data_IF_375717102110
#
_entry.id   IF_375717102110
#
_cell.length_a   1.000
_cell.length_b   1.000
_cell.length_c   1.000
_cell.angle_alpha   90.00
_cell.angle_beta   90.00
_cell.angle_gamma   90.00
#
_symmetry.space_group_name_H-M   'P 1'
#
loop_
_entity.id
_entity.type
_entity.pdbx_description
1 polymer ?
#
# COMPACT_ATOMS: atom_id res chain seq x y z
N UNK A 1 -6.03 -25.50 -15.25
CA UNK A 1 -6.72 -25.44 -16.29
C UNK A 1 -6.10 -25.44 -17.37
N UNK A 2 -6.34 -25.63 -17.71
CA UNK A 2 -6.15 -25.55 -18.37
C UNK A 2 -6.69 -25.00 -19.11
N UNK A 3 -6.64 -24.55 -19.58
CA UNK A 3 -7.19 -23.97 -20.09
C UNK A 3 -8.01 -23.40 -20.17
N UNK A 4 -8.11 -23.42 -19.69
CA UNK A 4 -8.82 -22.77 -20.23
C UNK A 4 -8.84 -21.91 -21.15
N UNK A 5 -8.37 -22.12 -21.60
CA UNK A 5 -8.83 -21.71 -22.42
C UNK A 5 -9.03 -20.65 -23.44
N UNK A 6 -9.25 -21.03 -23.53
CA UNK A 6 -9.57 -20.43 -24.94
C UNK A 6 -10.19 -20.12 -25.20
N UNK A 7 -10.16 -20.65 -25.11
CA UNK A 7 -11.18 -20.71 -25.67
C UNK A 7 -11.53 -20.32 -26.10
N UNK A 8 -11.92 -20.54 -25.79
CA UNK A 8 -12.41 -20.40 -26.27
C UNK A 8 -12.85 -20.06 -26.59
N UNK A 9 -13.08 -20.09 -25.85
CA UNK A 9 -13.84 -20.06 -26.24
C UNK A 9 -13.93 -19.60 -25.96
N UNK A 10 -13.91 -19.36 -25.90
CA UNK A 10 -14.24 -19.29 -25.47
C UNK A 10 -14.53 -18.69 -24.70
N UNK A 11 -14.65 -18.21 -25.39
CA UNK A 11 -14.49 -17.41 -24.49
C UNK A 11 -15.40 -17.23 -23.59
N UNK A 12 -15.05 -17.60 -22.35
CA UNK A 12 -16.56 -17.77 -21.29
C UNK A 12 -16.45 -16.25 -20.56
N UNK A 13 -16.40 -15.64 -21.45
CA UNK A 13 -16.21 -14.08 -20.58
C UNK A 13 -17.61 -13.43 -21.24
N UNK A 14 -18.07 -12.74 -20.32
CA UNK A 14 -19.46 -11.61 -20.55
C UNK A 14 -18.99 -10.22 -19.99
N UNK A 15 -19.56 -9.14 -20.74
CA UNK A 15 -18.80 -8.37 -20.43
C UNK A 15 -19.24 -7.24 -19.20
N UNK A 16 -20.46 -8.24 -18.30
CA UNK A 16 -20.66 -7.90 -16.95
C UNK A 16 -20.20 -8.68 -15.75
N UNK A 17 -19.27 -9.21 -16.49
CA UNK A 17 -18.62 -10.30 -15.36
C UNK A 17 -16.76 -10.20 -15.30
N UNK A 18 -16.92 -10.25 -13.70
CA UNK A 18 -14.94 -9.46 -13.57
C UNK A 18 -14.60 -11.39 -14.12
N UNK A 19 -13.30 -11.36 -13.96
CA UNK A 19 -12.35 -11.93 -14.68
C UNK A 19 -11.20 -11.71 -14.03
N UNK A 20 -10.14 -13.33 -14.31
CA UNK A 20 -8.99 -13.20 -13.78
C UNK A 20 -8.19 -12.98 -14.74
N UNK A 21 -7.26 -11.99 -14.88
CA UNK A 21 -5.81 -12.32 -15.54
C UNK A 21 -5.32 -13.02 -15.55
N UNK A 22 -4.79 -14.13 -15.90
CA UNK A 22 -3.85 -15.54 -15.96
C UNK A 22 -2.66 -15.67 -15.61
N UNK A 23 -1.69 -14.50 -15.90
CA UNK A 23 -0.49 -14.27 -15.47
C UNK A 23 0.00 -12.74 -15.46
N UNK A 24 0.76 -12.86 -14.49
CA UNK A 24 1.19 -11.30 -13.87
C UNK A 24 2.61 -11.49 -13.66
N UNK A 25 3.68 -10.89 -13.59
CA UNK A 25 4.74 -10.71 -13.27
C UNK A 25 4.69 -9.98 -12.10
N UNK A 26 4.63 -10.96 -10.97
CA UNK A 26 4.58 -9.70 -10.14
C UNK A 26 6.24 -9.03 -9.12
N UNK A 27 7.07 -10.61 -9.20
CA UNK A 27 8.31 -9.67 -8.97
C UNK A 27 9.00 -8.76 -9.70
N UNK A 28 8.47 -8.60 -10.97
CA UNK A 28 8.68 -7.43 -11.78
C UNK A 28 8.45 -6.38 -10.80
N UNK A 29 6.82 -6.16 -11.04
CA UNK A 29 6.03 -4.98 -10.35
C UNK A 29 6.36 -4.93 -9.03
N UNK A 30 6.86 -5.25 -8.22
CA UNK A 30 7.43 -5.47 -6.91
C UNK A 30 8.45 -4.62 -6.75
N UNK A 31 9.78 -5.63 -7.17
CA UNK A 31 11.25 -5.08 -7.95
C UNK A 31 11.84 -4.82 -6.51
N UNK A 32 11.51 -5.74 -5.72
CA UNK A 32 12.25 -5.47 -4.11
C UNK A 32 13.25 -5.81 -4.23
N UNK A 33 14.04 -5.70 -5.20
CA UNK A 33 15.49 -5.50 -5.33
C UNK A 33 16.23 -4.04 -5.64
N UNK A 34 15.25 -3.13 -5.89
CA UNK A 34 15.46 -1.59 -5.86
C UNK A 34 16.19 -1.06 -4.34
N UNK A 35 16.82 -0.41 -4.52
CA UNK A 35 17.13 0.55 -3.06
C UNK A 35 16.11 1.36 -2.63
N UNK A 36 16.14 0.98 -1.11
CA UNK A 36 15.06 1.90 -0.13
C UNK A 36 13.83 1.15 -0.06
N UNK A 37 13.95 -0.19 -0.45
CA UNK A 37 12.58 -0.93 -0.82
C UNK A 37 12.40 -1.45 0.49
N UNK A 38 11.77 -1.54 1.26
CA UNK A 38 11.49 -3.02 2.86
C UNK A 38 10.18 -3.41 2.84
N UNK A 39 10.43 -4.41 3.29
CA UNK A 39 8.92 -4.67 3.26
C UNK A 39 8.77 -5.13 5.08
N UNK A 40 8.08 -4.05 5.32
CA UNK A 40 7.29 -4.22 6.31
C UNK A 40 5.54 -5.07 6.87
N UNK A 41 6.11 -5.65 8.36
CA UNK A 41 4.99 -6.30 8.33
C UNK A 41 4.47 -5.79 9.28
N UNK A 42 2.66 -5.59 9.32
CA UNK A 42 2.14 -4.60 10.17
C UNK A 42 1.39 -5.48 11.05
N UNK A 43 1.71 -4.64 12.35
CA UNK A 43 0.95 -5.24 13.87
C UNK A 43 -0.20 -4.50 14.40
N UNK A 44 -1.01 -5.23 14.47
CA UNK A 44 -2.43 -4.18 14.89
C UNK A 44 -3.07 -3.75 13.34
N UNK A 45 -4.27 -2.83 14.13
CA UNK A 45 -5.25 -2.40 13.24
C UNK A 45 -5.43 -0.90 12.67
N UNK A 46 -4.25 -0.12 12.52
CA UNK A 46 -4.11 0.95 12.73
C UNK A 46 -4.74 1.51 11.68
N UNK A 47 -4.77 0.55 10.35
CA UNK A 47 -5.71 1.43 9.14
C UNK A 47 -6.20 0.20 8.23
N UNK A 48 -7.51 -0.31 9.50
CA UNK A 48 -8.31 -1.10 8.86
C UNK A 48 -9.01 -0.65 7.95
N UNK A 49 -9.71 0.69 8.18
CA UNK A 49 -9.97 1.27 7.03
C UNK A 49 -9.99 1.14 5.79
N UNK A 50 -8.19 1.69 5.37
CA UNK A 50 -7.58 1.62 4.37
C UNK A 50 -7.49 -0.05 3.83
N UNK A 51 -8.16 -1.01 4.68
CA UNK A 51 -7.64 -2.18 4.02
C UNK A 51 -6.50 -3.14 4.07
N UNK A 52 -6.14 -2.22 5.56
CA UNK A 52 -4.30 -2.81 6.15
C UNK A 52 -4.78 -3.62 6.97
N UNK A 53 -4.39 -4.89 7.30
CA UNK A 53 -4.80 -5.60 8.70
C UNK A 53 -3.27 -6.17 9.40
N UNK A 54 -4.14 -6.06 10.66
CA UNK A 54 -2.28 -6.91 10.88
C UNK A 54 -1.83 -8.10 9.94
N UNK A 55 -0.79 -8.47 10.41
CA UNK A 55 -0.14 -9.40 9.38
C UNK A 55 0.15 -8.81 8.11
N UNK A 56 -0.43 -8.42 7.47
CA UNK A 56 -0.12 -7.63 5.73
C UNK A 56 1.04 -7.40 5.98
N UNK A 57 1.66 -7.53 5.12
CA UNK A 57 3.05 -7.19 4.48
C UNK A 57 2.84 -6.24 3.75
N UNK A 58 3.71 -4.83 3.99
CA UNK A 58 3.97 -3.82 3.39
C UNK A 58 5.19 -3.89 2.44
N UNK A 59 5.17 -2.84 1.36
CA UNK A 59 5.81 -3.08 0.45
C UNK A 59 6.48 -1.16 0.34
N UNK A 60 7.09 -1.00 1.25
CA UNK A 60 7.57 0.54 1.58
C UNK A 60 8.70 1.03 0.45
N UNK A 61 8.50 2.18 0.44
CA UNK A 61 9.88 3.12 -0.22
C UNK A 61 10.57 4.26 0.42
N UNK A 62 11.52 3.93 1.15
CA UNK A 62 12.04 4.89 1.90
C UNK A 62 12.40 6.61 0.56
N UNK A 63 12.74 6.26 -0.41
CA UNK A 63 13.28 7.31 -1.59
C UNK A 63 12.11 7.79 -2.37
N UNK A 64 10.99 7.31 -2.05
CA UNK A 64 9.95 7.92 -3.09
C UNK A 64 9.06 9.15 -2.63
N UNK A 65 8.77 10.30 -3.40
CA UNK A 65 8.26 11.58 -3.01
C UNK A 65 6.70 11.51 -3.03
N UNK A 66 6.18 11.32 -2.07
CA UNK A 66 4.78 11.72 -1.93
C UNK A 66 4.16 12.68 -2.80
N UNK A 67 3.00 12.24 -3.29
CA UNK A 67 1.99 13.01 -4.39
C UNK A 67 0.67 13.23 -3.55
N UNK A 68 0.47 12.88 -2.68
CA UNK A 68 -0.77 12.75 -1.56
C UNK A 68 -1.68 11.90 -2.07
N UNK A 69 -2.30 11.08 -0.63
CA UNK A 69 -3.08 10.17 -0.70
C UNK A 69 -2.75 8.97 -0.32
N UNK A 70 -1.51 8.76 -0.45
CA UNK A 70 -0.47 7.62 0.28
C UNK A 70 -0.69 7.13 1.46
N UNK A 71 -0.35 6.09 1.58
CA UNK A 71 -0.09 5.42 2.78
C UNK A 71 1.09 5.86 3.05
N UNK A 72 1.47 5.92 4.54
CA UNK A 72 3.07 6.21 4.62
C UNK A 72 3.25 5.72 6.11
N UNK A 73 4.75 5.63 5.95
CA UNK A 73 5.41 5.31 7.56
C UNK A 73 6.01 6.11 7.89
N UNK A 74 5.74 6.66 9.26
CA UNK A 74 6.32 7.98 9.82
C UNK A 74 6.48 8.04 11.27
N UNK A 75 7.64 9.06 11.69
CA UNK A 75 8.03 8.81 13.19
C UNK A 75 7.54 9.90 13.51
N UNK A 76 6.32 9.90 14.60
CA UNK A 76 6.32 11.10 15.33
C UNK A 76 6.43 10.88 16.99
N UNK A 77 7.13 11.81 17.42
CA UNK A 77 7.54 12.09 18.52
C UNK A 77 8.55 10.39 19.08
N UNK A 78 9.09 10.25 18.06
CA UNK A 78 9.96 8.71 18.19
C UNK A 78 9.09 7.38 17.85
N UNK A 79 7.63 7.24 17.74
CA UNK A 79 6.91 6.22 17.61
C UNK A 79 6.74 6.27 16.20
N UNK A 80 7.14 5.31 15.79
CA UNK A 80 6.56 4.36 14.23
C UNK A 80 4.93 4.67 14.20
N UNK A 81 4.63 5.08 13.01
CA UNK A 81 2.77 5.27 13.21
C UNK A 81 2.76 4.82 11.43
N UNK A 82 1.37 3.94 11.00
CA UNK A 82 1.07 4.07 9.76
C UNK A 82 -0.33 5.21 9.80
N UNK A 83 -0.18 5.66 8.93
CA UNK A 83 -1.00 6.93 8.37
C UNK A 83 -1.00 7.38 6.92
N UNK A 84 -2.03 8.02 6.18
CA UNK A 84 -2.41 8.63 5.34
C UNK A 84 -2.14 9.70 5.03
N UNK A 85 -1.25 9.93 4.24
CA UNK A 85 -0.51 11.48 4.32
C UNK A 85 -1.23 12.00 2.72
N UNK A 86 -1.78 13.14 2.82
CA UNK A 86 -2.88 14.23 2.73
C UNK A 86 -1.88 15.56 2.24
N UNK A 87 -2.23 15.83 1.56
CA UNK A 87 -1.89 17.38 0.96
C UNK A 87 -3.04 18.37 0.64
N UNK A 88 -3.45 19.13 1.04
CA UNK A 88 -4.32 20.04 0.88
C UNK A 88 -3.65 22.10 1.36
N UNK A 89 -4.10 22.04 -0.17
CA UNK A 89 -3.06 24.35 -0.15
C UNK A 89 -1.95 23.82 -0.11
N UNK A 90 -0.98 23.07 -0.71
CA UNK A 90 0.25 23.13 -0.25
C UNK A 90 0.43 22.61 1.37
N UNK A 91 -0.79 22.28 2.28
CA UNK A 91 -0.19 22.21 3.43
C UNK A 91 0.06 20.65 3.58
N UNK A 92 1.07 19.56 3.94
CA UNK A 92 0.85 18.46 4.36
C UNK A 92 0.55 17.95 5.56
N UNK A 93 -0.53 16.89 5.70
CA UNK A 93 -0.44 16.53 6.92
C UNK A 93 -0.85 15.16 7.34
N UNK A 94 -0.38 14.60 8.13
CA UNK A 94 -0.44 12.84 8.82
C UNK A 94 -1.94 12.52 9.12
N UNK A 95 -2.69 11.46 8.93
CA UNK A 95 -3.96 11.13 9.08
C UNK A 95 -3.79 10.05 9.54
N UNK A 96 -3.65 9.48 10.64
CA UNK A 96 -3.32 8.26 11.66
C UNK A 96 -4.90 7.82 12.02
N UNK A 97 -5.52 6.39 11.76
CA UNK A 97 -6.91 6.21 12.20
C UNK A 97 -7.12 6.64 13.47
N UNK A 98 -6.34 6.35 14.37
CA UNK A 98 -6.62 6.71 15.95
C UNK A 98 -6.15 7.85 16.50
N UNK A 99 -5.96 8.98 15.90
CA UNK A 99 -5.20 10.22 16.08
C UNK A 99 -5.76 11.30 15.55
N UNK A 100 -5.67 12.71 15.84
CA UNK A 100 -5.98 13.85 15.45
C UNK A 100 -5.33 13.88 14.11
N UNK A 101 -5.86 14.16 12.99
CA UNK A 101 -4.30 14.73 11.73
C UNK A 101 -3.61 15.53 12.26
N UNK A 102 -2.72 15.36 12.03
CA UNK A 102 -1.59 16.52 12.21
C UNK A 102 -0.58 16.48 10.98
N UNK A 103 -0.36 18.06 11.01
CA UNK A 103 -0.01 18.98 10.31
C UNK A 103 2.38 17.94 10.50
N UNK A 104 2.21 18.15 8.87
CA UNK A 104 3.98 17.48 8.90
C UNK A 104 4.73 18.50 9.81
N UNK A 105 5.48 18.67 10.51
CA UNK A 105 6.63 19.49 11.51
C UNK A 105 7.72 19.26 11.83
N UNK A 106 8.70 19.20 12.91
CA UNK A 106 9.99 19.35 13.19
C UNK A 106 9.88 17.74 14.00
N UNK A 107 8.76 17.50 14.98
CA UNK A 107 8.73 16.59 15.53
C UNK A 107 8.00 14.76 14.36
N UNK A 108 7.43 15.52 12.99
CA UNK A 108 7.34 14.30 12.25
C UNK A 108 7.85 13.96 11.24
N UNK A 109 8.61 13.06 10.86
CA UNK A 109 9.44 12.51 9.88
C UNK A 109 8.51 11.52 9.02
N UNK A 110 8.29 11.62 7.67
CA UNK A 110 8.05 10.72 7.07
C UNK A 110 8.77 10.13 6.37
N UNK A 111 9.01 8.63 6.60
CA UNK A 111 10.19 7.54 6.99
C UNK A 111 9.95 6.85 4.61
N UNK A 112 9.10 6.31 4.73
CA UNK A 112 8.39 5.60 3.92
C UNK A 112 7.40 5.65 2.80
N UNK A 113 7.03 5.89 1.79
CA UNK A 113 5.48 5.74 1.17
C UNK A 113 5.34 4.20 0.83
N UNK A 114 3.81 3.99 0.91
CA UNK A 114 3.78 2.48 0.64
C UNK A 114 3.54 2.28 -0.38
N UNK A 115 3.51 1.14 -1.24
CA UNK A 115 3.49 1.26 -2.92
C UNK A 115 2.59 0.00 -2.93
N UNK A 116 2.78 -1.03 -2.02
CA UNK A 116 2.49 -2.65 -2.20
C UNK A 116 1.97 -3.20 -0.56
N UNK A 117 0.68 -4.01 -1.12
CA UNK A 117 0.32 -4.45 0.17
C UNK A 117 0.04 -6.39 -0.30
N UNK A 118 1.40 -6.97 0.46
CA UNK A 118 0.85 -8.29 0.16
C UNK A 118 0.48 -9.37 1.47
N UNK A 119 -0.64 -9.77 1.30
CA UNK A 119 -1.26 -10.45 2.55
C UNK A 119 -1.60 -12.24 2.05
N UNK A 120 -1.04 -12.81 2.59
CA UNK A 120 -0.81 -14.29 2.88
C UNK A 120 -2.38 -14.46 3.50
N UNK A 121 -3.03 -15.80 2.78
CA UNK A 121 -4.05 -16.62 3.98
C UNK A 121 -4.72 -16.04 3.83
N UNK A 122 -5.58 -15.19 2.63
CA UNK A 122 -7.01 -14.61 2.70
C UNK A 122 -8.21 -15.21 2.19
#
# INVERSE_FOLDING_TARGET
MKDYRGDNTTGFQSPAQDYVEPVIDLAGRLDLGRPHIYPVRVIGQALAARGIHDGDVLVANAAADPKGDEVCIAIMNGDVVLATLRVNEGVWSLHPSSLPPKPISDDVEVWAVVEALVRFKV
#
